data_IF_974194746594
#
_entry.id   IF_974194746594
#
_cell.length_a   1.000
_cell.length_b   1.000
_cell.length_c   1.000
_cell.angle_alpha   90.00
_cell.angle_beta   90.00
_cell.angle_gamma   90.00
#
_symmetry.space_group_name_H-M   'P 1'
#
loop_
_entity.id
_entity.type
_entity.pdbx_description
1 polymer ?
#
# COMPACT_ATOMS: atom_id res chain seq x y z
N UNK A 1 21.60 12.12 -8.97
CA UNK A 1 21.39 12.50 -8.04
C UNK A 1 22.66 13.34 -6.97
N UNK A 2 23.62 12.38 -6.96
CA UNK A 2 24.55 12.99 -5.92
C UNK A 2 25.28 14.32 -6.15
N UNK A 3 25.87 14.47 -7.91
CA UNK A 3 26.07 16.09 -8.35
C UNK A 3 25.11 17.26 -8.46
N UNK A 4 23.79 17.29 -7.97
CA UNK A 4 22.55 17.94 -7.81
C UNK A 4 22.25 17.66 -6.36
N UNK A 5 22.37 17.11 -5.56
CA UNK A 5 21.58 17.11 -4.25
C UNK A 5 20.04 17.26 -4.19
N UNK A 6 19.92 16.25 -5.31
CA UNK A 6 18.69 15.77 -5.11
C UNK A 6 18.05 14.47 -4.03
N UNK A 7 17.26 14.80 -3.22
CA UNK A 7 16.90 13.71 -2.29
C UNK A 7 15.86 12.65 -3.32
N UNK A 8 15.41 11.45 -2.69
CA UNK A 8 14.58 10.93 -3.38
C UNK A 8 13.97 10.11 -1.85
N UNK A 9 12.99 10.04 -1.78
CA UNK A 9 11.83 9.20 -0.72
C UNK A 9 11.62 7.86 -1.34
N UNK A 10 10.68 7.19 -0.93
CA UNK A 10 10.22 5.97 -1.58
C UNK A 10 9.46 5.50 -0.13
N UNK A 11 8.14 5.53 -0.28
CA UNK A 11 7.31 4.75 0.68
C UNK A 11 6.90 3.60 0.34
N UNK A 12 6.93 2.36 0.54
CA UNK A 12 6.06 0.94 0.43
C UNK A 12 5.29 0.70 1.08
N UNK A 13 4.62 0.50 0.27
CA UNK A 13 2.87 -0.17 1.24
C UNK A 13 2.63 -1.66 1.02
N UNK A 14 2.81 -2.35 2.25
CA UNK A 14 2.73 -3.66 2.37
C UNK A 14 1.25 -3.99 1.80
N UNK A 15 0.88 -5.30 1.46
CA UNK A 15 -0.36 -5.87 0.87
C UNK A 15 -1.05 -5.83 2.30
N UNK A 16 -0.51 -6.22 3.77
CA UNK A 16 -1.11 -6.43 4.73
C UNK A 16 -1.67 -4.33 5.27
N UNK A 17 -0.49 -4.07 5.19
CA UNK A 17 -1.35 -2.52 5.35
C UNK A 17 -2.61 -1.67 4.29
N UNK A 18 -2.62 -2.01 3.05
CA UNK A 18 -3.65 -2.35 2.11
C UNK A 18 -4.85 -2.67 2.57
N UNK A 19 -5.11 -4.37 2.72
CA UNK A 19 -5.92 -5.04 3.93
C UNK A 19 -6.51 -4.39 5.07
N UNK A 20 -5.78 -3.70 5.98
CA UNK A 20 -5.91 -2.80 7.20
C UNK A 20 -7.06 -1.82 6.37
N UNK A 21 -6.17 -0.98 5.55
CA UNK A 21 -6.80 0.60 5.08
C UNK A 21 -8.18 -0.09 4.89
N UNK A 22 -8.49 -1.34 4.21
CA UNK A 22 -9.49 -1.56 3.35
C UNK A 22 -11.01 -1.93 4.69
N UNK A 23 -10.36 -2.54 5.89
CA UNK A 23 -11.56 -2.56 6.91
C UNK A 23 -12.15 -1.16 7.58
N UNK A 24 -11.25 -0.33 7.20
CA UNK A 24 -11.33 1.24 8.43
C UNK A 24 -11.88 2.19 7.29
N UNK A 25 -11.40 2.38 6.19
CA UNK A 25 -11.34 3.17 5.19
C UNK A 25 -11.28 2.81 3.46
N UNK A 26 -10.40 3.80 2.68
CA UNK A 26 -10.76 2.71 1.36
C UNK A 26 -9.41 3.52 0.68
N UNK A 27 -9.30 3.37 -0.36
CA UNK A 27 -7.50 3.12 -1.34
C UNK A 27 -7.56 4.64 -1.47
N UNK A 28 -8.47 5.72 -1.32
CA UNK A 28 -8.01 6.92 -1.90
C UNK A 28 -7.19 7.57 -1.05
N UNK A 29 -8.00 7.40 0.19
CA UNK A 29 -7.57 7.88 1.47
C UNK A 29 -6.09 6.88 2.11
N UNK A 30 -5.70 5.76 1.82
CA UNK A 30 -4.37 5.11 1.77
C UNK A 30 -3.66 6.03 0.94
N UNK A 31 -3.97 6.23 -0.05
CA UNK A 31 -2.50 7.38 -1.17
C UNK A 31 -2.75 8.41 -0.70
N UNK A 32 -3.61 8.87 -0.30
CA UNK A 32 -3.25 10.69 0.25
C UNK A 32 -2.34 10.38 1.38
N UNK A 33 -2.72 9.52 2.06
CA UNK A 33 -1.64 9.19 3.46
C UNK A 33 -0.71 8.86 2.94
N UNK A 34 -0.20 7.68 1.95
CA UNK A 34 1.23 7.57 1.48
C UNK A 34 1.74 8.60 0.40
N UNK A 35 0.96 9.32 -0.14
CA UNK A 35 1.37 10.23 -0.78
C UNK A 35 2.01 12.00 0.69
N UNK A 36 1.27 11.84 1.55
CA UNK A 36 1.57 13.13 2.43
C UNK A 36 2.96 12.45 3.23
N UNK A 37 3.45 10.93 3.71
CA UNK A 37 4.49 10.34 3.78
C UNK A 37 5.61 10.41 3.46
N UNK A 38 5.75 10.17 1.80
CA UNK A 38 6.48 10.62 1.61
C UNK A 38 7.11 11.43 1.04
N UNK A 39 6.27 12.80 1.22
CA UNK A 39 5.98 14.19 1.37
C UNK A 39 7.02 14.80 2.23
N UNK A 40 6.81 14.45 3.78
CA UNK A 40 7.39 14.54 4.61
C UNK A 40 8.27 13.86 4.49
N UNK A 41 9.04 12.72 4.48
CA UNK A 41 10.13 11.71 4.55
C UNK A 41 11.43 12.88 3.54
N UNK A 42 10.97 13.87 2.42
CA UNK A 42 11.55 14.64 1.71
C UNK A 42 12.55 15.41 2.43
N UNK A 43 12.09 15.70 4.35
CA UNK A 43 13.25 16.81 4.91
C UNK A 43 13.22 17.69 3.89
N UNK A 44 12.06 18.82 4.08
CA UNK A 44 12.89 20.40 3.66
C UNK A 44 13.56 21.13 5.10
N UNK A 45 13.83 22.24 4.31
CA UNK A 45 14.88 22.97 5.53
C UNK A 45 14.13 24.11 5.79
N UNK A 46 12.70 23.95 5.61
CA UNK A 46 11.41 24.97 5.64
C UNK A 46 11.48 25.96 4.46
N UNK A 47 10.40 26.56 4.20
CA UNK A 47 10.82 27.72 2.70
C UNK A 47 9.00 27.34 2.15
N UNK A 48 8.72 28.16 1.02
CA UNK A 48 8.07 28.42 0.27
C UNK A 48 8.61 27.31 -1.22
N UNK A 49 7.36 26.13 -1.68
CA UNK A 49 7.58 25.53 -2.70
C UNK A 49 6.49 25.16 -3.07
N UNK A 50 6.92 24.44 -4.68
CA UNK A 50 5.70 23.77 -4.57
C UNK A 50 5.77 22.33 -5.44
N UNK A 51 4.70 21.26 -4.96
CA UNK A 51 4.64 19.73 -4.70
C UNK A 51 3.96 20.08 -5.72
N UNK A 52 4.01 19.07 -6.40
CA UNK A 52 3.28 18.27 -8.39
C UNK A 52 3.08 16.54 -7.96
N UNK A 53 1.64 16.45 -8.34
CA UNK A 53 0.91 15.44 -7.79
C UNK A 53 0.26 14.37 -9.16
N UNK A 54 1.08 13.31 -9.24
CA UNK A 54 0.27 12.36 -10.33
C UNK A 54 -1.20 12.24 -9.49
N UNK A 55 -2.12 12.77 -9.77
CA UNK A 55 -3.31 12.14 -9.31
C UNK A 55 -3.99 10.85 -9.74
N UNK A 56 -4.23 9.93 -8.41
CA UNK A 56 -4.67 8.92 -8.63
C UNK A 56 -6.36 8.93 -8.15
N UNK A 57 -6.84 9.47 -7.42
CA UNK A 57 -8.51 9.88 -7.60
C UNK A 57 -9.24 10.49 -8.72
N UNK A 58 -10.09 9.80 -9.16
CA UNK A 58 -11.33 10.45 -10.39
C UNK A 58 -11.45 11.76 -10.37
N UNK A 59 -10.83 12.40 -8.92
CA UNK A 59 -10.81 14.11 -8.73
C UNK A 59 -9.35 14.45 -8.69
N UNK A 60 -8.71 15.02 -9.26
CA UNK A 60 -7.67 15.53 -9.22
C UNK A 60 -7.38 16.42 -8.23
N UNK A 61 -8.66 17.70 -8.01
CA UNK A 61 -8.40 18.80 -7.36
C UNK A 61 -8.52 18.29 -6.09
N UNK A 62 -9.38 17.71 -5.44
CA UNK A 62 -9.68 16.75 -4.58
C UNK A 62 -8.53 16.39 -3.92
N UNK A 63 -7.99 15.37 -4.46
CA UNK A 63 -6.48 14.11 -4.53
C UNK A 63 -5.65 15.65 -4.00
N UNK A 64 -5.65 16.72 -4.32
CA UNK A 64 -4.57 17.44 -4.16
C UNK A 64 -4.89 18.64 -2.69
N UNK A 65 -6.23 18.96 -2.67
CA UNK A 65 -6.37 19.28 -1.17
C UNK A 65 -6.61 18.07 -0.27
N UNK A 66 -6.84 17.35 -0.55
CA UNK A 66 -6.95 15.57 0.81
C UNK A 66 -5.20 15.74 1.06
N UNK A 67 -4.84 15.24 0.24
CA UNK A 67 -2.85 16.02 0.53
C UNK A 67 -2.56 16.58 1.40
N UNK A 68 -3.07 18.25 0.76
CA UNK A 68 -2.72 19.47 1.29
C UNK A 68 -3.14 19.49 2.60
N UNK A 69 -4.16 19.05 3.01
CA UNK A 69 -5.20 18.48 4.29
C UNK A 69 -3.96 17.87 5.47
N UNK A 70 -3.67 16.85 4.94
CA UNK A 70 -3.19 15.90 5.48
C UNK A 70 -1.86 16.17 5.50
N UNK A 71 -1.20 16.82 5.23
CA UNK A 71 0.64 17.04 5.27
C UNK A 71 -0.07 18.51 6.42
N UNK A 72 -0.91 19.40 6.87
CA UNK A 72 -0.74 20.36 7.54
C UNK A 72 -0.60 21.21 7.50
N UNK A 73 -0.77 22.43 8.58
CA UNK A 73 -0.08 23.27 8.83
C UNK A 73 1.18 24.24 8.03
N UNK A 74 2.12 22.91 8.72
CA UNK A 74 3.81 23.40 8.57
C UNK A 74 3.60 23.61 6.69
N UNK A 75 2.76 23.40 6.05
CA UNK A 75 2.90 23.38 4.52
C UNK A 75 1.72 24.17 3.83
N UNK A 76 1.18 24.90 4.80
CA UNK A 76 0.28 25.89 3.86
C UNK A 76 1.09 27.29 3.10
N UNK A 77 1.54 27.24 2.99
CA UNK A 77 2.47 27.91 2.15
C UNK A 77 3.18 27.70 0.84
N UNK A 78 3.19 26.62 0.93
CA UNK A 78 3.17 25.35 -0.19
C UNK A 78 2.17 25.13 -1.45
N UNK A 79 2.37 25.59 -2.78
CA UNK A 79 1.56 25.44 -3.51
C UNK A 79 1.75 23.90 -4.08
N UNK A 80 0.17 23.26 -3.98
CA UNK A 80 0.04 21.88 -4.57
C UNK A 80 -0.74 21.87 -5.79
N UNK A 81 -0.07 21.06 -6.66
CA UNK A 81 -0.48 21.11 -8.09
C UNK A 81 -0.66 19.71 -8.36
N UNK A 82 -1.91 19.49 -8.79
CA UNK A 82 -2.28 18.10 -8.88
C UNK A 82 -3.31 17.89 -9.87
N UNK A 83 -2.90 17.06 -10.53
CA UNK A 83 -3.24 16.91 -12.19
C UNK A 83 -3.39 15.56 -12.79
N UNK A 84 -4.24 14.96 -13.59
CA UNK A 84 -4.42 13.78 -13.99
C UNK A 84 -2.92 13.08 -15.06
N UNK A 85 -2.35 12.45 -14.96
CA UNK A 85 -1.27 12.22 -15.99
C UNK A 85 -0.18 12.97 -16.21
N UNK A 86 0.36 13.63 -15.07
CA UNK A 86 1.02 14.77 -14.85
C UNK A 86 2.54 14.01 -15.33
N UNK A 87 3.00 12.58 -14.77
CA UNK A 87 3.80 12.14 -15.34
C UNK A 87 4.18 12.24 -16.68
N UNK A 88 3.15 12.82 -17.84
CA UNK A 88 3.14 12.66 -19.07
C UNK A 88 3.90 14.20 -19.52
N UNK A 89 3.71 14.78 -18.51
CA UNK A 89 4.17 16.45 -18.89
C UNK A 89 5.18 17.34 -17.84
N UNK A 90 5.13 16.73 -17.01
CA UNK A 90 6.24 17.29 -16.05
C UNK A 90 7.30 16.61 -15.97
N UNK A 91 8.45 16.28 -15.95
CA UNK A 91 9.50 15.36 -15.68
C UNK A 91 10.07 15.59 -14.57
N UNK A 92 10.16 16.26 -13.21
CA UNK A 92 9.78 15.71 -11.66
C UNK A 92 9.30 14.47 -11.21
N UNK A 93 8.01 14.78 -11.92
CA UNK A 93 6.71 13.96 -12.02
C UNK A 93 7.01 12.64 -12.57
N UNK A 94 7.59 12.31 -14.00
CA UNK A 94 8.30 11.14 -14.88
C UNK A 94 8.62 10.42 -14.22
N UNK A 95 9.75 11.39 -13.42
CA UNK A 95 11.41 11.16 -13.04
C UNK A 95 10.56 10.01 -11.26
N UNK A 96 9.86 10.59 -10.61
CA UNK A 96 9.25 9.95 -9.35
C UNK A 96 8.37 8.55 -9.78
N UNK A 97 7.59 8.49 -10.91
CA UNK A 97 6.71 7.37 -11.40
C UNK A 97 7.94 6.81 -12.33
N UNK A 98 9.01 6.86 -12.61
CA UNK A 98 9.94 5.66 -13.18
C UNK A 98 10.56 4.98 -11.88
N UNK A 99 11.54 5.96 -10.80
CA UNK A 99 11.95 5.48 -9.43
C UNK A 99 10.68 4.42 -8.68
N UNK A 100 9.34 5.30 -8.77
CA UNK A 100 8.58 4.06 -8.00
C UNK A 100 8.22 2.59 -8.90
N UNK A 101 7.95 2.70 -9.91
CA UNK A 101 7.95 1.61 -10.85
C UNK A 101 9.22 0.73 -10.80
N UNK A 102 10.31 1.11 -11.07
CA UNK A 102 11.61 0.68 -11.13
C UNK A 102 11.97 -0.58 -9.15
N UNK A 103 11.11 0.37 -8.72
CA UNK A 103 11.21 0.13 -7.12
C UNK A 103 10.33 -1.48 -6.69
N UNK A 104 8.95 -0.86 -7.40
CA UNK A 104 8.03 -1.99 -7.45
C UNK A 104 8.76 -3.27 -8.03
N UNK A 105 8.80 -3.11 -9.20
CA UNK A 105 9.50 -4.25 -10.15
C UNK A 105 10.73 -4.92 -9.52
N UNK A 106 11.63 -4.39 -9.16
CA UNK A 106 12.55 -5.10 -7.91
C UNK A 106 11.79 -5.54 -6.87
N UNK A 107 11.17 -5.08 -6.06
CA UNK A 107 10.25 -5.72 -5.04
C UNK A 107 9.45 -7.15 -5.15
N UNK A 108 9.24 -6.78 -6.22
CA UNK A 108 8.25 -8.18 -6.71
C UNK A 108 9.42 -9.28 -7.37
N UNK A 109 10.67 -9.33 -7.91
CA UNK A 109 11.39 -10.33 -8.06
C UNK A 109 11.79 -10.62 -7.15
N UNK A 110 12.05 -10.19 -5.84
CA UNK A 110 12.53 -10.40 -4.69
C UNK A 110 11.67 -11.08 -3.83
N UNK A 111 10.22 -10.84 -3.85
CA UNK A 111 9.40 -11.64 -3.55
C UNK A 111 9.34 -12.85 -3.89
N UNK A 112 9.51 -13.15 -5.54
CA UNK A 112 9.22 -14.19 -6.31
C UNK A 112 10.09 -15.10 -6.13
N UNK A 113 11.76 -14.56 -6.08
CA UNK A 113 12.54 -14.78 -5.30
C UNK A 113 12.48 -16.17 -3.71
N UNK A 114 11.79 -15.21 -2.96
CA UNK A 114 11.70 -15.80 -1.87
C UNK A 114 10.90 -16.29 -1.72
N UNK A 115 9.59 -16.26 -2.00
CA UNK A 115 8.57 -17.51 -2.41
C UNK A 115 9.27 -18.93 -2.79
N UNK A 116 9.76 -18.73 -4.34
CA UNK A 116 9.81 -19.62 -4.91
C UNK A 116 8.72 -19.63 -5.96
N UNK A 117 8.04 -19.12 -6.03
CA UNK A 117 7.24 -19.05 -7.00
C UNK A 117 7.00 -18.02 -8.23
N UNK A 118 7.34 -17.56 -9.44
CA UNK A 118 7.78 -16.72 -10.34
C UNK A 118 5.73 -16.01 -10.37
N UNK A 119 5.65 -15.03 -9.47
CA UNK A 119 4.80 -14.31 -9.42
C UNK A 119 4.49 -13.15 -10.69
N UNK A 120 5.18 -13.22 -11.81
CA UNK A 120 4.80 -12.15 -12.14
C UNK A 120 4.91 -10.77 -12.04
N UNK A 121 4.33 -10.10 -12.73
CA UNK A 121 4.07 -8.31 -12.66
C UNK A 121 3.68 -8.17 -11.52
N UNK A 122 2.73 -9.02 -11.23
CA UNK A 122 1.29 -8.94 -10.07
C UNK A 122 0.85 -7.72 -9.99
N UNK A 123 0.48 -7.78 -11.48
CA UNK A 123 -1.51 -7.53 -12.04
C UNK A 123 -2.14 -8.42 -12.21
N UNK A 124 -3.65 -8.38 -12.44
CA UNK A 124 -4.54 -8.67 -12.61
C UNK A 124 -4.79 -9.50 -14.06
N UNK A 125 -4.00 -8.53 -14.53
CA UNK A 125 -3.94 -8.84 -16.37
C UNK A 125 -2.88 -9.65 -16.54
N UNK A 126 -1.44 -9.69 -15.86
CA UNK A 126 -0.54 -10.68 -16.10
C UNK A 126 -1.01 -12.58 -16.10
N UNK A 127 -1.00 -13.21 -17.13
CA UNK A 127 -1.22 -14.62 -16.75
C UNK A 127 -0.54 -15.68 -15.59
N UNK A 128 0.56 -14.91 -15.63
CA UNK A 128 1.93 -15.68 -14.58
C UNK A 128 0.73 -15.17 -13.03
N UNK A 129 1.11 -14.28 -12.97
CA UNK A 129 -0.01 -13.59 -12.22
C UNK A 129 -1.14 -14.01 -11.30
N UNK A 130 -2.05 -14.54 -12.62
CA UNK A 130 -3.43 -15.24 -12.60
C UNK A 130 -3.05 -16.84 -11.63
N UNK A 131 -1.74 -17.52 -12.61
CA UNK A 131 -1.77 -19.01 -12.18
C UNK A 131 -1.02 -19.23 -11.04
N UNK A 132 -0.22 -17.78 -10.60
CA UNK A 132 0.32 -17.87 -8.92
C UNK A 132 -0.37 -17.97 -7.96
N UNK A 133 -1.38 -17.32 -8.37
CA UNK A 133 -2.86 -17.16 -6.91
C UNK A 133 -3.32 -18.68 -6.50
N UNK A 134 -3.67 -19.39 -7.28
CA UNK A 134 -4.01 -20.53 -7.14
C UNK A 134 -3.28 -21.47 -6.26
N UNK A 135 -1.91 -21.50 -6.62
CA UNK A 135 -0.71 -22.17 -5.36
C UNK A 135 -1.07 -20.72 -3.88
N UNK A 136 -1.02 -19.81 -4.30
CA UNK A 136 -0.57 -18.93 -3.08
C UNK A 136 -2.17 -18.85 -2.20
N UNK A 137 -3.12 -19.38 -2.90
CA UNK A 137 -3.90 -19.77 -1.58
C UNK A 137 -4.69 -21.33 -1.35
N UNK A 138 -3.42 -22.51 -1.70
CA UNK A 138 -3.97 -23.20 -1.33
C UNK A 138 -3.76 -24.17 0.26
N UNK A 139 -3.64 -22.87 0.94
CA UNK A 139 -3.63 -22.91 2.44
C UNK A 139 -4.65 -23.02 2.82
N UNK A 140 -4.13 -22.58 4.61
CA UNK A 140 -5.80 -22.63 5.29
C UNK A 140 -5.82 -21.44 5.69
N UNK A 141 -5.34 -20.17 4.95
CA UNK A 141 -5.06 -18.67 4.57
C UNK A 141 -4.78 -18.58 3.12
N UNK A 142 -4.92 -17.58 2.40
CA UNK A 142 -4.34 -16.56 1.17
C UNK A 142 -2.88 -16.51 2.30
N UNK A 143 -1.58 -16.66 0.91
CA UNK A 143 -0.59 -16.19 1.36
C UNK A 143 -0.13 -14.93 1.61
N UNK A 144 0.68 -14.48 2.61
CA UNK A 144 0.75 -13.20 3.26
C UNK A 144 0.65 -11.68 2.20
N UNK A 145 1.56 -12.23 0.90
CA UNK A 145 1.89 -11.55 0.26
C UNK A 145 0.81 -10.87 -1.19
N UNK A 146 0.17 -11.74 -0.73
CA UNK A 146 -1.29 -11.30 -1.50
C UNK A 146 -2.24 -9.82 -0.78
N UNK A 147 -3.57 -9.62 -2.00
CA UNK A 147 -3.75 -8.35 -1.29
C UNK A 147 -5.24 -9.09 -0.90
N UNK A 148 -5.37 -9.59 0.61
CA UNK A 148 -6.58 -10.50 0.60
C UNK A 148 -8.25 -9.65 0.62
N UNK A 149 -8.20 -8.66 0.43
CA UNK A 149 -9.32 -7.50 0.71
C UNK A 149 -9.52 -7.23 -0.99
N UNK A 150 -9.21 -8.33 -1.93
CA UNK A 150 -9.07 -7.47 -3.46
C UNK A 150 -10.20 -8.72 -4.36
N UNK A 151 -10.89 -8.41 -4.81
CA UNK A 151 -12.07 -9.25 -5.59
C UNK A 151 -11.41 -9.92 -6.65
N UNK A 152 -9.84 -10.33 -7.22
CA UNK A 152 -9.52 -11.41 -7.48
C UNK A 152 -8.85 -12.48 -6.62
N UNK A 153 -8.57 -11.94 -5.49
CA UNK A 153 -8.09 -13.09 -4.04
C UNK A 153 -9.01 -13.37 -3.75
N UNK A 154 -10.61 -12.59 -3.78
CA UNK A 154 -11.87 -12.76 -2.95
C UNK A 154 -12.52 -14.30 -3.81
N UNK A 155 -13.04 -13.83 -5.42
CA UNK A 155 -12.86 -14.66 -6.14
C UNK A 155 -11.94 -15.99 -6.09
N UNK A 156 -11.06 -16.30 -6.40
CA UNK A 156 -10.46 -17.50 -6.34
C UNK A 156 -10.17 -18.08 -5.25
N UNK A 157 -10.30 -17.28 -3.97
CA UNK A 157 -10.71 -18.22 -2.62
C UNK A 157 -11.68 -18.57 -2.27
N UNK A 158 -13.21 -17.98 -2.72
CA UNK A 158 -14.20 -18.79 -2.95
C UNK A 158 -14.53 -20.09 -3.71
N UNK A 159 -14.03 -19.68 -4.92
CA UNK A 159 -13.98 -20.35 -6.03
C UNK A 159 -13.25 -22.10 -5.93
N UNK A 160 -12.24 -21.65 -5.00
CA UNK A 160 -11.37 -22.85 -4.33
C UNK A 160 -11.87 -23.50 -2.79
N UNK A 161 -12.39 -22.53 -1.95
CA UNK A 161 -12.68 -22.99 -0.71
C UNK A 161 -14.33 -23.38 -0.49
N UNK A 162 -14.81 -22.31 -1.17
CA UNK A 162 -16.46 -22.56 -1.17
C UNK A 162 -16.91 -21.53 0.17
N UNK A 163 -15.94 -20.63 0.90
CA UNK A 163 -16.23 -19.70 1.74
C UNK A 163 -15.56 -18.20 2.00
N UNK A 164 -15.62 -17.39 2.53
CA UNK A 164 -14.86 -16.07 2.24
C UNK A 164 -13.73 -16.04 2.80
N UNK A 165 -13.06 -15.18 2.46
CA UNK A 165 -11.27 -15.00 2.86
C UNK A 165 -11.48 -14.82 4.25
N UNK A 166 -10.62 -15.36 5.06
CA UNK A 166 -10.53 -15.12 6.60
C UNK A 166 -9.99 -13.79 6.61
N UNK A 167 -10.34 -12.78 7.95
CA UNK A 167 -9.86 -11.36 8.37
C UNK A 167 -8.12 -11.55 8.40
N UNK A 168 -7.76 -11.03 7.72
CA UNK A 168 -5.77 -11.19 8.28
C UNK A 168 -5.45 -10.74 9.42
N UNK A 169 -6.41 -9.77 10.17
CA UNK A 169 -6.10 -9.61 11.29
C UNK A 169 -6.81 -10.32 12.46
N UNK A 170 -7.59 -11.19 12.45
CA UNK A 170 -8.46 -12.03 13.39
C UNK A 170 -7.62 -12.76 14.38
N UNK A 171 -6.59 -13.36 14.14
CA UNK A 171 -5.79 -14.09 14.62
C UNK A 171 -4.90 -13.70 15.78
N UNK A 172 -5.11 -12.11 15.70
CA UNK A 172 -3.85 -11.30 17.05
C UNK A 172 -5.06 -11.69 18.06
N UNK A 173 -6.06 -11.12 17.94
CA UNK A 173 -7.73 -10.62 19.05
C UNK A 173 -7.72 -12.29 19.63
N UNK A 174 -7.88 -13.48 19.43
CA UNK A 174 -8.45 -14.59 20.02
C UNK A 174 -6.82 -14.98 21.13
N UNK A 175 -5.81 -14.80 20.48
CA UNK A 175 -4.46 -15.44 21.42
C UNK A 175 -4.45 -14.27 22.60
N UNK A 176 -4.66 -13.58 22.56
CA UNK A 176 -5.05 -12.29 23.48
C UNK A 176 -5.96 -12.37 24.74
N UNK A 177 -6.83 -13.02 24.37
CA UNK A 177 -8.36 -13.18 25.39
C UNK A 177 -8.52 -14.86 25.83
N UNK A 178 -7.26 -15.92 25.29
CA UNK A 178 -6.88 -17.04 26.19
C UNK A 178 -6.30 -17.53 27.37
N UNK A 179 -5.25 -15.86 27.50
CA UNK A 179 -4.38 -16.14 28.56
C UNK A 179 -4.85 -15.25 29.46
N UNK A 180 -6.10 -14.42 29.67
CA UNK A 180 -6.85 -14.35 30.83
C UNK A 180 -7.80 -15.28 31.61
N UNK A 181 -8.22 -15.92 30.45
CA UNK A 181 -9.13 -17.23 31.33
C UNK A 181 -8.58 -17.79 33.05
N UNK A 182 -7.30 -18.34 32.39
CA UNK A 182 -6.40 -19.30 33.46
C UNK A 182 -5.90 -17.99 34.79
N UNK A 183 -6.03 -16.94 34.88
CA UNK A 183 -5.74 -16.16 35.68
C UNK A 183 -7.05 -15.83 36.90
N UNK A 184 -7.94 -16.29 36.25
CA UNK A 184 -9.12 -15.89 37.33
C UNK A 184 -9.89 -16.92 38.36
N UNK A 185 -9.38 -18.69 37.77
CA UNK A 185 -9.81 -19.66 38.67
C UNK A 185 -8.73 -19.99 39.82
N UNK A 186 -7.39 -19.39 39.89
CA UNK A 186 -6.49 -20.04 40.40
C UNK A 186 -6.44 -19.24 42.15
N UNK A 187 -7.48 -17.99 42.23
CA UNK A 187 -7.23 -17.22 43.28
C UNK A 187 -8.57 -17.45 44.73
N UNK A 188 -9.40 -19.26 44.07
CA UNK A 188 -10.41 -18.79 45.08
C UNK A 188 -9.70 -20.27 45.61
N UNK A 189 -9.26 -20.71 46.31
CA UNK A 189 -9.13 -21.00 47.82
C UNK A 189 -7.95 -20.96 48.44
#
# INVERSE_FOLDING_TARGET
AIERSWNIEIVECESSRIDHNNIVSNLNELEVTLFSEAIENCKHNGGLGSIFLDACDVDQERFGNNVKSKLGPSWSDWRIISEHSMDSSNSLVAASSIVAKVTRDYAMQELSNEIGIDLGSGYPSDPKTKSSINELISGNKPHDCLRWTWSTVQRAWEEMHGTSVPIRFEDKAISSQTNIQHWIEGNHK
#
